data_IF_983402168969
#
_entry.id   IF_983402168969
#
_cell.length_a   1.000
_cell.length_b   1.000
_cell.length_c   1.000
_cell.angle_alpha   90.00
_cell.angle_beta   90.00
_cell.angle_gamma   90.00
#
_symmetry.space_group_name_H-M   'P 1'
#
loop_
_entity.id
_entity.type
_entity.pdbx_description
1 polymer ?
#
# COMPACT_ATOMS: atom_id res chain seq x y z
N UNK A 1 11.95 20.02 -3.36
CA UNK A 1 11.69 21.07 -4.15
C UNK A 1 9.99 20.78 -4.21
N UNK A 2 9.47 22.07 -4.03
CA UNK A 2 8.07 22.14 -5.27
C UNK A 2 7.80 23.12 -6.16
N UNK A 3 7.38 22.51 -6.99
CA UNK A 3 7.30 23.22 -8.32
C UNK A 3 6.55 24.39 -8.24
N UNK A 4 6.18 25.54 -8.84
CA UNK A 4 5.07 26.65 -8.98
C UNK A 4 3.70 26.19 -9.12
N UNK A 5 3.48 24.97 -9.92
CA UNK A 5 2.39 24.37 -10.13
C UNK A 5 2.03 23.08 -8.56
N UNK A 6 2.46 23.28 -7.58
CA UNK A 6 2.24 22.36 -6.67
C UNK A 6 2.96 20.76 -6.53
N UNK A 7 3.26 20.67 -7.86
CA UNK A 7 4.32 19.43 -7.57
C UNK A 7 5.34 18.97 -6.84
N UNK A 8 5.12 18.37 -6.22
CA UNK A 8 6.58 17.73 -5.28
C UNK A 8 7.79 16.77 -6.21
N UNK A 9 8.99 16.90 -5.85
CA UNK A 9 9.86 16.66 -6.73
C UNK A 9 10.91 16.60 -5.34
N UNK A 10 11.72 15.22 -5.50
CA UNK A 10 12.80 14.81 -4.43
C UNK A 10 13.80 14.16 -5.08
N UNK A 11 14.83 14.75 -5.11
CA UNK A 11 16.15 14.34 -5.92
C UNK A 11 17.33 14.16 -5.05
N UNK A 12 18.12 13.04 -4.97
CA UNK A 12 18.56 12.01 -4.07
C UNK A 12 20.09 11.61 -5.26
N UNK A 13 20.32 12.53 -5.76
CA UNK A 13 21.39 11.65 -6.43
C UNK A 13 22.91 10.93 -5.64
N UNK A 14 23.07 10.29 -6.04
CA UNK A 14 24.35 8.92 -5.75
C UNK A 14 24.93 8.49 -6.78
N UNK A 15 26.53 9.53 -6.95
CA UNK A 15 26.99 8.77 -7.71
C UNK A 15 28.59 7.75 -7.93
N UNK A 16 28.08 7.00 -6.31
CA UNK A 16 28.39 5.62 -6.18
C UNK A 16 28.35 4.83 -6.78
N UNK A 17 26.52 4.89 -6.83
CA UNK A 17 25.72 3.95 -7.50
C UNK A 17 25.94 3.98 -8.62
N UNK A 18 25.93 2.20 -9.78
CA UNK A 18 25.59 2.16 -11.12
C UNK A 18 24.08 2.67 -11.39
N UNK A 19 23.13 2.18 -10.80
CA UNK A 19 21.40 2.41 -11.40
C UNK A 19 20.95 3.33 -10.95
N UNK A 20 19.93 3.70 -10.89
CA UNK A 20 18.83 5.05 -10.36
C UNK A 20 17.63 4.28 -10.71
N UNK A 21 16.59 5.03 -9.97
CA UNK A 21 15.19 4.49 -9.94
C UNK A 21 14.17 6.38 -10.10
N UNK A 22 13.29 6.18 -11.03
CA UNK A 22 12.53 6.95 -10.71
C UNK A 22 11.10 6.41 -10.43
N UNK A 23 10.36 7.24 -9.59
CA UNK A 23 8.94 6.74 -9.77
C UNK A 23 8.64 8.32 -9.69
N UNK A 24 7.06 8.41 -10.66
CA UNK A 24 6.21 9.26 -10.79
C UNK A 24 4.91 8.74 -10.24
N UNK A 25 4.59 9.55 -9.36
CA UNK A 25 3.34 8.90 -8.64
C UNK A 25 1.71 10.28 -8.13
N UNK A 26 0.74 9.50 -7.88
CA UNK A 26 -0.69 10.58 -7.65
C UNK A 26 -0.64 9.80 -6.39
N UNK A 27 -1.62 10.81 -5.85
CA UNK A 27 -2.78 10.04 -4.19
C UNK A 27 -3.93 9.82 -5.22
N UNK A 28 -3.98 8.98 -5.85
CA UNK A 28 -5.63 8.47 -6.21
C UNK A 28 -5.30 7.15 -6.12
N UNK A 29 -5.86 6.21 -5.43
CA UNK A 29 -6.13 4.85 -5.40
C UNK A 29 -7.61 4.44 -5.22
N UNK A 30 -7.60 3.31 -4.91
CA UNK A 30 -9.12 2.36 -4.79
C UNK A 30 -10.00 2.85 -4.07
N UNK A 31 -9.71 3.84 -2.34
CA UNK A 31 -10.40 4.13 -1.94
C UNK A 31 -10.87 4.87 -2.23
N UNK A 32 -11.00 5.77 -3.24
CA UNK A 32 -11.51 7.29 -4.04
C UNK A 32 -11.86 6.91 -4.87
N UNK A 33 -13.19 6.29 -4.56
CA UNK A 33 -14.34 6.24 -5.97
C UNK A 33 -15.47 7.45 -5.66
N UNK A 34 -15.74 8.36 -4.81
CA UNK A 34 -16.74 9.81 -5.20
C UNK A 34 -16.09 10.93 -4.61
N UNK A 35 -16.35 12.03 -5.53
CA UNK A 35 -15.28 12.83 -5.26
C UNK A 35 -15.89 14.00 -6.29
N UNK A 36 -15.71 15.51 -6.03
CA UNK A 36 -15.89 16.34 -6.89
C UNK A 36 -15.01 16.66 -8.03
N UNK A 37 -15.58 16.08 -9.23
CA UNK A 37 -14.73 16.22 -10.57
C UNK A 37 -14.23 17.47 -10.69
N UNK A 38 -13.09 17.91 -11.22
CA UNK A 38 -12.43 19.05 -12.12
C UNK A 38 -13.87 19.71 -12.79
N UNK A 39 -14.06 21.69 -12.79
CA UNK A 39 -15.04 22.53 -13.70
C UNK A 39 -16.45 22.34 -13.17
N UNK A 40 -16.66 20.84 -11.69
CA UNK A 40 -18.06 20.64 -11.30
C UNK A 40 -17.99 20.76 -9.91
N UNK A 41 -19.35 21.48 -9.77
CA UNK A 41 -20.39 21.87 -8.26
C UNK A 41 -20.71 20.29 -7.20
N UNK A 42 -20.58 19.33 -8.52
CA UNK A 42 -21.65 17.84 -7.92
C UNK A 42 -20.92 17.11 -7.95
N UNK A 43 -20.57 16.01 -6.68
CA UNK A 43 -19.64 14.86 -6.16
C UNK A 43 -20.51 13.98 -7.46
N UNK A 44 -19.42 13.47 -7.72
CA UNK A 44 -19.91 11.88 -8.75
C UNK A 44 -19.29 10.64 -7.91
N UNK A 45 -19.68 9.66 -7.83
CA UNK A 45 -19.72 8.00 -7.90
C UNK A 45 -18.79 7.43 -8.83
N UNK A 46 -17.91 6.73 -8.74
CA UNK A 46 -17.24 6.09 -10.13
C UNK A 46 -17.08 4.65 -9.48
N UNK A 47 -17.47 3.38 -10.49
CA UNK A 47 -16.99 2.26 -10.39
C UNK A 47 -15.84 2.26 -9.13
N UNK A 48 -15.76 1.10 -8.73
CA UNK A 48 -15.19 0.34 -7.84
C UNK A 48 -13.86 0.20 -8.67
N UNK A 49 -12.70 -0.04 -8.74
CA UNK A 49 -11.80 -0.16 -9.40
C UNK A 49 -11.28 0.34 -10.26
N UNK A 50 -11.46 1.49 -10.62
CA UNK A 50 -11.53 2.44 -11.34
C UNK A 50 -9.87 3.04 -11.33
N UNK A 51 -9.27 3.11 -10.29
CA UNK A 51 -7.73 3.36 -10.46
C UNK A 51 -7.14 2.47 -10.73
N UNK A 52 -6.80 1.36 -10.54
CA UNK A 52 -6.26 0.09 -11.09
C UNK A 52 -6.72 0.16 -12.77
N UNK A 53 -7.84 0.11 -13.32
CA UNK A 53 -8.45 0.25 -14.91
C UNK A 53 -7.29 1.78 -15.46
N UNK A 54 -7.26 2.81 -14.62
CA UNK A 54 -6.86 3.81 -15.05
C UNK A 54 -5.15 3.12 -15.40
N UNK A 55 -4.91 2.96 -14.44
CA UNK A 55 -3.14 2.30 -14.70
C UNK A 55 -2.45 1.87 -15.66
N UNK A 56 -3.68 0.54 -15.84
CA UNK A 56 -3.17 -0.22 -16.99
C UNK A 56 -3.78 0.37 -18.34
N UNK A 57 -4.91 1.53 -17.87
CA UNK A 57 -4.80 1.99 -19.84
C UNK A 57 -3.63 3.56 -19.67
N UNK A 58 -2.68 3.72 -19.04
CA UNK A 58 -2.44 4.54 -19.01
C UNK A 58 -0.80 3.84 -19.94
N UNK A 59 -0.84 2.54 -19.59
CA UNK A 59 0.54 2.05 -20.89
C UNK A 59 -0.27 2.03 -22.53
N UNK A 60 -1.14 2.10 -22.56
CA UNK A 60 -1.83 2.45 -23.80
C UNK A 60 -1.62 3.89 -24.51
N UNK A 61 -0.98 3.79 -25.13
CA UNK A 61 -0.11 5.23 -25.91
C UNK A 61 -1.02 5.92 -27.42
N UNK A 62 -1.36 6.96 -27.79
CA UNK A 62 -2.04 7.65 -28.57
C UNK A 62 -1.44 7.13 -29.92
N UNK A 63 0.40 7.17 -29.76
CA UNK A 63 1.31 6.93 -31.13
C UNK A 63 1.41 5.21 -31.18
N UNK A 64 0.82 4.46 -30.45
CA UNK A 64 0.53 3.29 -30.72
C UNK A 64 2.02 2.52 -29.95
N UNK A 65 2.89 3.40 -29.35
CA UNK A 65 4.22 3.17 -28.75
C UNK A 65 4.04 1.96 -27.33
N UNK A 66 4.75 0.72 -27.08
CA UNK A 66 4.44 -0.17 -26.54
C UNK A 66 5.72 0.49 -25.26
N UNK A 67 5.17 1.38 -24.06
CA UNK A 67 6.04 1.74 -23.24
C UNK A 67 7.06 0.81 -22.78
N UNK A 68 6.35 -0.71 -22.25
CA UNK A 68 7.48 -1.85 -22.21
C UNK A 68 8.39 -1.72 -23.32
N UNK A 69 8.12 -2.24 -24.39
CA UNK A 69 9.47 -1.91 -25.99
C UNK A 69 10.23 -1.12 -25.51
N UNK A 70 10.05 0.75 -24.83
CA UNK A 70 10.52 1.61 -25.28
C UNK A 70 11.39 1.65 -24.12
N UNK A 71 11.04 1.27 -22.63
CA UNK A 71 12.34 1.15 -22.09
C UNK A 71 13.06 -0.30 -21.89
N UNK A 72 12.35 -1.26 -22.26
CA UNK A 72 13.56 -2.33 -22.97
C UNK A 72 14.96 -2.15 -23.69
N UNK A 73 14.43 -0.98 -24.89
CA UNK A 73 15.90 -1.09 -25.48
C UNK A 73 16.72 -0.01 -25.07
N UNK A 74 16.19 0.51 -23.60
CA UNK A 74 17.48 1.02 -22.87
C UNK A 74 17.88 -0.36 -21.76
N UNK A 75 17.42 -1.00 -21.61
CA UNK A 75 17.98 -2.27 -20.74
C UNK A 75 17.33 -1.64 -19.41
N UNK A 76 16.12 -0.27 -19.25
CA UNK A 76 15.35 0.06 -18.27
C UNK A 76 14.50 -1.28 -18.22
N UNK A 77 13.47 -1.48 -16.58
CA UNK A 77 12.76 -1.94 -16.43
C UNK A 77 11.71 -0.99 -15.64
N UNK A 78 10.29 -1.29 -16.73
CA UNK A 78 9.16 0.12 -16.39
C UNK A 78 8.41 -1.08 -15.32
N UNK A 79 7.45 -0.64 -14.83
CA UNK A 79 6.06 -0.73 -13.86
C UNK A 79 5.58 -0.33 -13.40
N UNK A 80 3.86 -0.15 -12.93
CA UNK A 80 2.91 0.43 -12.21
C UNK A 80 2.38 -0.26 -11.21
N UNK A 81 1.67 0.44 -10.04
CA UNK A 81 0.85 -0.16 -9.52
C UNK A 81 0.10 1.05 -8.60
N UNK A 82 -0.92 0.04 -8.16
CA UNK A 82 -2.18 0.89 -7.76
C UNK A 82 -2.16 0.55 -6.52
N UNK A 83 -2.10 1.04 -5.03
CA UNK A 83 -3.04 1.18 -3.93
C UNK A 83 -4.09 1.57 -3.27
N UNK A 84 -4.41 1.29 -2.14
CA UNK A 84 -5.60 2.09 -1.73
C UNK A 84 -5.95 3.27 -1.72
N UNK A 85 -4.81 4.14 -1.54
CA UNK A 85 -4.75 5.76 -1.97
C UNK A 85 -3.74 5.93 -2.73
N UNK A 86 -3.06 5.45 -3.56
CA UNK A 86 -2.26 5.97 -4.63
C UNK A 86 -2.05 4.87 -5.80
N UNK A 87 -1.41 5.47 -6.67
CA UNK A 87 -1.21 5.10 -8.35
C UNK A 87 0.28 5.24 -8.55
N UNK A 88 1.66 4.65 -8.94
CA UNK A 88 2.78 4.75 -9.18
C UNK A 88 3.10 4.42 -10.69
N UNK A 89 3.89 5.23 -11.29
CA UNK A 89 4.69 4.91 -12.39
C UNK A 89 5.76 4.58 -12.22
N UNK A 90 7.04 3.79 -12.51
CA UNK A 90 8.35 3.51 -12.03
C UNK A 90 9.22 3.13 -13.18
N UNK A 91 10.00 3.57 -13.38
CA UNK A 91 11.32 2.55 -13.64
C UNK A 91 12.44 2.75 -13.25
N UNK A 92 13.34 1.45 -13.71
CA UNK A 92 14.49 1.34 -12.92
C UNK A 92 15.59 0.49 -13.64
N UNK A 93 16.87 1.68 -14.09
CA UNK A 93 17.69 1.55 -14.96
C UNK A 93 19.16 1.90 -14.47
N UNK A 94 20.20 1.84 -15.98
CA UNK A 94 21.72 1.98 -15.18
C UNK A 94 21.91 2.86 -16.23
N UNK A 95 21.28 3.30 -17.73
CA UNK A 95 21.45 3.43 -18.51
C UNK A 95 20.50 5.05 -18.94
N UNK A 96 20.71 5.67 -20.31
CA UNK A 96 19.74 6.70 -20.76
C UNK A 96 18.75 6.97 -19.82
N UNK A 97 19.53 7.85 -18.66
CA UNK A 97 18.72 8.11 -17.69
C UNK A 97 17.60 9.21 -17.83
N UNK A 98 18.42 10.99 -18.89
CA UNK A 98 17.24 11.51 -19.30
C UNK A 98 16.26 11.35 -20.06
N UNK A 99 16.18 9.96 -21.29
CA UNK A 99 15.94 9.55 -22.14
C UNK A 99 14.60 9.15 -21.32
N UNK A 100 14.91 8.05 -20.56
CA UNK A 100 13.32 7.51 -19.48
C UNK A 100 13.20 8.38 -18.96
N UNK A 101 13.88 9.52 -18.18
CA UNK A 101 12.56 10.24 -16.93
C UNK A 101 12.08 11.40 -18.24
N UNK A 102 12.26 11.27 -19.29
CA UNK A 102 11.45 12.25 -19.87
C UNK A 102 10.05 11.26 -20.65
N UNK A 103 10.63 10.39 -20.91
CA UNK A 103 9.58 9.43 -21.36
C UNK A 103 8.14 8.77 -20.47
N UNK A 104 9.32 8.58 -19.43
CA UNK A 104 8.04 8.67 -18.17
C UNK A 104 6.79 9.27 -18.01
N UNK A 105 7.68 10.45 -17.83
CA UNK A 105 6.82 12.05 -17.69
C UNK A 105 5.94 12.12 -18.66
N UNK A 106 6.17 12.02 -19.88
CA UNK A 106 5.43 12.02 -21.35
C UNK A 106 4.08 11.04 -20.95
N UNK A 107 4.09 9.79 -21.08
CA UNK A 107 3.63 8.88 -20.87
C UNK A 107 2.80 8.97 -19.69
N UNK A 108 2.97 9.49 -18.81
CA UNK A 108 2.10 9.54 -17.43
C UNK A 108 1.14 11.02 -17.73
N UNK A 109 1.79 11.57 -18.40
CA UNK A 109 0.84 13.28 -18.81
C UNK A 109 0.27 12.90 -19.97
N UNK A 110 0.27 11.37 -20.47
CA UNK A 110 -0.50 11.89 -22.49
C UNK A 110 -1.75 10.73 -22.30
N UNK A 111 -2.88 11.04 -21.58
CA UNK A 111 -3.95 9.83 -21.37
C UNK A 111 -4.68 9.75 -22.74
N UNK A 112 -4.97 8.24 -22.85
CA UNK A 112 -5.45 7.86 -24.22
C UNK A 112 -6.78 6.67 -23.74
N UNK A 113 -7.99 7.39 -23.95
CA UNK A 113 -9.08 6.54 -23.89
C UNK A 113 -9.93 6.83 -24.73
N UNK A 114 -10.48 5.46 -25.20
CA UNK A 114 -11.60 5.66 -26.34
C UNK A 114 -12.63 4.34 -26.02
N UNK A 115 -13.12 4.13 -26.70
CA UNK A 115 -14.37 2.84 -25.91
C UNK A 115 -13.89 1.65 -26.72
N UNK A 116 -13.16 1.64 -27.80
CA UNK A 116 -12.32 0.81 -28.39
C UNK A 116 -11.70 -0.07 -27.10
N UNK A 117 -10.75 0.96 -27.06
CA UNK A 117 -9.60 -0.10 -25.77
C UNK A 117 -10.15 0.43 -24.44
N UNK A 118 -10.76 0.49 -24.21
CA UNK A 118 -11.79 0.90 -22.95
C UNK A 118 -12.41 -0.75 -22.99
N UNK A 119 -13.30 -1.30 -23.91
CA UNK A 119 -13.89 -2.40 -23.86
C UNK A 119 -13.02 -3.16 -23.76
N UNK A 120 -11.55 -3.45 -24.33
CA UNK A 120 -11.07 -3.98 -24.71
C UNK A 120 -9.94 -4.84 -23.34
N UNK A 121 -10.12 -3.42 -22.18
CA UNK A 121 -9.21 -3.59 -21.46
C UNK A 121 -10.36 -4.25 -20.04
N UNK A 122 -11.61 -3.84 -20.07
CA UNK A 122 -12.53 -4.49 -19.27
C UNK A 122 -12.31 -6.39 -19.23
N UNK A 123 -11.93 -6.91 -20.42
CA UNK A 123 -11.57 -8.56 -20.71
C UNK A 123 -10.64 -9.00 -19.82
N UNK A 124 -9.48 -7.72 -19.92
CA UNK A 124 -8.34 -8.54 -19.32
C UNK A 124 -8.11 -8.47 -18.17
N UNK A 125 -8.69 -7.22 -17.60
CA UNK A 125 -8.85 -6.98 -15.85
C UNK A 125 -9.89 -7.85 -14.95
N UNK A 126 -11.03 -8.31 -16.15
CA UNK A 126 -12.47 -9.14 -15.18
C UNK A 126 -11.17 -10.51 -15.09
N UNK A 127 -10.62 -11.22 -16.24
CA UNK A 127 -9.85 -12.07 -16.19
C UNK A 127 -8.57 -11.88 -15.48
N UNK A 128 -8.36 -11.14 -14.51
CA UNK A 128 -6.96 -10.68 -13.43
C UNK A 128 -7.80 -10.92 -12.51
N UNK A 129 -8.56 -10.31 -12.48
CA UNK A 129 -9.95 -10.31 -10.97
C UNK A 129 -10.35 -12.02 -10.88
N UNK A 130 -10.41 -12.29 -11.54
CA UNK A 130 -11.00 -14.23 -11.43
C UNK A 130 -9.47 -14.85 -11.09
N UNK A 131 -8.60 -14.59 -11.26
CA UNK A 131 -7.58 -15.23 -11.03
C UNK A 131 -7.07 -15.01 -9.76
N UNK A 132 -6.73 -13.79 -8.94
CA UNK A 132 -7.14 -13.14 -7.88
C UNK A 132 -7.99 -13.83 -6.88
N UNK A 133 -9.46 -13.94 -7.25
CA UNK A 133 -10.65 -14.65 -6.41
C UNK A 133 -10.00 -16.03 -5.91
N UNK A 134 -9.07 -17.01 -6.90
CA UNK A 134 -8.64 -18.15 -6.95
C UNK A 134 -7.56 -18.52 -5.96
N UNK A 135 -6.58 -17.39 -5.50
CA UNK A 135 -5.46 -17.22 -4.19
C UNK A 135 -6.37 -17.28 -3.22
N UNK A 136 -5.92 -18.07 -2.27
CA UNK A 136 -6.69 -18.28 -0.88
C UNK A 136 -6.06 -17.38 -0.20
N UNK A 137 -5.16 -16.69 -0.35
CA UNK A 137 -4.42 -15.81 0.37
C UNK A 137 -5.13 -14.25 0.27
N UNK A 138 -5.52 -13.59 -1.22
CA UNK A 138 -6.19 -12.63 -1.62
C UNK A 138 -7.41 -12.74 -1.33
N UNK A 139 -8.28 -14.49 -1.40
CA UNK A 139 -9.42 -14.55 -0.29
C UNK A 139 -9.42 -13.95 1.13
N UNK A 140 -8.37 -14.78 1.84
CA UNK A 140 -8.20 -14.21 3.66
C UNK A 140 -8.37 -12.94 3.26
N UNK A 141 -7.03 -12.02 2.89
CA UNK A 141 -7.55 -10.78 2.87
C UNK A 141 -8.47 -9.78 3.17
N UNK A 142 -8.91 -9.89 1.55
CA UNK A 142 -10.35 -9.42 1.13
C UNK A 142 -11.55 -9.83 2.38
N UNK A 143 -11.90 -10.88 2.44
CA UNK A 143 -12.91 -11.26 3.38
C UNK A 143 -12.07 -11.20 4.97
N UNK A 144 -11.40 -10.57 5.61
CA UNK A 144 -10.95 -10.16 6.94
C UNK A 144 -11.31 -8.59 6.30
N UNK A 145 -10.66 -7.76 5.50
CA UNK A 145 -10.89 -6.41 5.54
C UNK A 145 -12.18 -6.00 5.50
N UNK A 146 -13.29 -7.00 4.64
CA UNK A 146 -14.49 -6.98 4.79
C UNK A 146 -15.25 -7.03 6.65
N UNK A 147 -14.11 -8.12 7.11
CA UNK A 147 -14.77 -8.37 8.35
C UNK A 147 -14.36 -6.88 9.59
N UNK A 148 -12.98 -6.30 9.07
CA UNK A 148 -12.84 -4.96 9.92
C UNK A 148 -13.58 -3.62 9.61
N UNK A 149 -14.07 -3.45 8.53
CA UNK A 149 -14.82 -2.29 7.93
C UNK A 149 -16.20 -2.34 7.64
N UNK A 150 -16.54 -1.29 8.27
CA UNK A 150 -18.63 -1.19 7.88
C UNK A 150 -18.46 -0.63 6.27
N UNK A 151 -17.68 0.37 6.65
CA UNK A 151 -18.09 1.83 5.44
C UNK A 151 -17.37 2.41 4.66
N UNK A 152 -15.82 2.05 5.17
CA UNK A 152 -14.72 2.58 4.26
C UNK A 152 -14.29 1.19 3.11
N UNK A 153 -13.99 2.42 2.12
CA UNK A 153 -13.87 1.44 0.41
C UNK A 153 -12.71 0.69 0.87
N UNK A 154 -11.94 0.70 1.61
CA UNK A 154 -10.10 -0.11 2.50
C UNK A 154 -10.98 -1.57 2.52
N UNK A 155 -12.46 -1.89 2.35
CA UNK A 155 -13.08 -3.32 2.08
C UNK A 155 -13.09 -4.06 1.20
N UNK A 156 -13.36 -2.80 -0.24
CA UNK A 156 -13.12 -3.63 -1.64
C UNK A 156 -11.85 -3.58 -1.96
N UNK A 157 -11.53 -4.84 -2.96
CA UNK A 157 -10.59 -5.02 -4.02
C UNK A 157 -10.23 -3.87 -4.42
N UNK A 158 -8.99 -3.91 -4.71
CA UNK A 158 -8.58 -2.78 -4.98
C UNK A 158 -9.29 -2.73 -6.74
N UNK A 159 -8.98 -3.88 -7.24
CA UNK A 159 -9.01 -4.32 -8.67
C UNK A 159 -10.79 -3.95 -8.75
N UNK A 160 -11.47 -3.93 -7.90
CA UNK A 160 -13.10 -3.38 -7.48
C UNK A 160 -13.68 -5.44 -8.31
N UNK A 161 -14.91 -5.51 -8.64
CA UNK A 161 -15.36 -6.69 -9.43
C UNK A 161 -15.33 -6.65 -10.92
N UNK A 162 -15.82 -7.87 -10.91
CA UNK A 162 -16.22 -7.84 -12.47
C UNK A 162 -17.44 -7.14 -12.82
N UNK A 163 -18.55 -6.85 -11.85
CA UNK A 163 -19.55 -6.35 -12.42
C UNK A 163 -18.85 -4.40 -12.46
N UNK A 164 -18.34 -4.15 -11.68
CA UNK A 164 -17.62 -2.60 -11.31
C UNK A 164 -17.08 -2.03 -12.77
N UNK A 165 -16.18 -2.89 -12.93
CA UNK A 165 -15.16 -3.24 -14.15
C UNK A 165 -16.14 -2.69 -15.23
N UNK A 166 -17.44 -4.11 -15.56
CA UNK A 166 -17.90 -3.84 -16.61
C UNK A 166 -18.89 -2.73 -16.90
N UNK A 167 -18.84 -1.95 -16.11
CA UNK A 167 -19.69 -0.24 -15.73
C UNK A 167 -18.50 0.82 -16.33
N UNK A 168 -17.35 1.07 -16.45
CA UNK A 168 -16.35 1.99 -16.15
C UNK A 168 -16.28 2.09 -17.72
N UNK A 169 -16.25 3.77 -17.73
CA UNK A 169 -16.36 4.41 -19.47
C UNK A 169 -14.98 5.02 -19.22
N UNK A 170 -14.70 5.22 -20.63
CA UNK A 170 -13.81 6.18 -20.98
C UNK A 170 -14.07 8.41 -20.26
N UNK A 171 -15.37 8.00 -20.53
CA UNK A 171 -15.71 9.27 -19.87
C UNK A 171 -15.11 9.56 -18.06
N UNK A 172 -15.62 8.49 -17.39
CA UNK A 172 -15.19 8.56 -15.80
C UNK A 172 -13.92 8.25 -15.92
N UNK A 173 -12.70 7.47 -17.00
CA UNK A 173 -11.46 7.58 -16.74
C UNK A 173 -11.07 8.91 -16.49
N UNK A 174 -11.03 9.86 -18.00
CA UNK A 174 -11.20 11.06 -17.93
C UNK A 174 -10.99 11.96 -16.75
N UNK A 175 -12.59 12.02 -16.58
CA UNK A 175 -12.79 12.72 -15.02
C UNK A 175 -11.93 12.32 -14.16
N UNK A 176 -11.50 10.94 -13.40
CA UNK A 176 -10.40 10.74 -12.46
C UNK A 176 -9.05 10.83 -12.76
N UNK A 177 -8.91 10.77 -14.25
CA UNK A 177 -7.18 11.83 -14.77
C UNK A 177 -7.61 13.32 -14.21
N UNK A 178 -8.35 13.81 -14.62
CA UNK A 178 -8.25 14.88 -15.32
C UNK A 178 -8.36 15.71 -13.20
N UNK A 179 -8.50 14.80 -12.62
CA UNK A 179 -9.08 15.59 -11.42
C UNK A 179 -7.93 15.14 -10.62
N UNK A 180 -7.03 13.38 -10.59
CA UNK A 180 -6.39 13.61 -9.67
C UNK A 180 -4.59 13.51 -10.27
N UNK A 181 -4.48 13.47 -11.74
CA UNK A 181 -2.97 13.31 -12.24
C UNK A 181 -3.18 15.22 -12.41
N UNK A 182 -3.17 15.99 -11.13
CA UNK A 182 -3.23 17.33 -11.25
C UNK A 182 -1.83 17.51 -9.85
N UNK A 183 -0.72 18.24 -10.64
CA UNK A 183 0.44 18.99 -9.81
C UNK A 183 0.80 18.57 -8.66
N UNK A 184 -0.10 19.65 -8.00
CA UNK A 184 -0.42 19.84 -6.43
C UNK A 184 -0.99 18.25 -5.93
N UNK A 185 -1.34 17.25 -6.76
CA UNK A 185 -1.92 15.95 -6.09
C UNK A 185 -0.70 14.91 -6.31
N UNK A 186 0.03 15.12 -7.75
CA UNK A 186 1.66 14.27 -7.51
C UNK A 186 2.78 14.81 -7.02
N UNK A 187 3.67 13.64 -6.80
CA UNK A 187 5.11 14.05 -6.72
C UNK A 187 5.90 13.05 -7.65
N UNK A 188 7.35 13.52 -7.82
CA UNK A 188 8.61 12.68 -8.16
C UNK A 188 8.94 12.32 -7.46
N UNK A 189 9.84 11.10 -7.40
CA UNK A 189 10.86 10.97 -6.66
C UNK A 189 12.01 9.97 -7.10
N UNK A 190 13.42 10.77 -7.04
CA UNK A 190 14.63 10.00 -7.96
C UNK A 190 15.24 10.09 -7.35
N UNK A 191 15.93 8.47 -7.58
CA UNK A 191 17.52 8.29 -6.43
C UNK A 191 18.51 7.60 -7.18
N UNK A 192 19.89 7.47 -7.03
CA UNK A 192 20.28 6.89 -7.93
C UNK A 192 22.04 7.53 -8.78
N UNK A 193 22.52 7.19 -9.83
CA UNK A 193 23.44 7.87 -10.37
C UNK A 193 22.31 8.55 -11.75
N UNK A 194 22.71 9.96 -11.30
CA UNK A 194 21.96 10.99 -12.27
C UNK A 194 22.82 12.30 -12.11
N UNK A 195 22.76 13.04 -13.22
CA UNK A 195 23.41 14.58 -12.72
C UNK A 195 22.18 15.39 -12.26
N UNK A 196 22.35 15.83 -11.19
CA UNK A 196 21.04 16.83 -10.64
C UNK A 196 20.58 17.72 -11.04
N UNK A 197 21.58 18.39 -12.05
CA UNK A 197 21.20 19.69 -12.85
C UNK A 197 20.45 19.03 -14.12
N UNK A 198 20.99 18.41 -14.81
CA UNK A 198 20.19 17.70 -15.96
C UNK A 198 18.78 16.73 -15.59
N UNK A 199 18.69 16.29 -14.72
CA UNK A 199 17.44 16.11 -14.27
C UNK A 199 16.57 16.96 -13.69
N UNK A 200 16.77 17.94 -12.46
CA UNK A 200 16.23 19.30 -12.58
C UNK A 200 15.65 20.00 -13.94
N UNK A 201 16.52 20.20 -14.84
CA UNK A 201 16.42 20.77 -16.05
C UNK A 201 15.03 20.03 -16.97
N UNK A 202 15.44 18.75 -17.16
CA UNK A 202 13.99 17.73 -17.80
C UNK A 202 12.57 17.94 -17.33
N UNK A 203 12.91 17.61 -15.61
CA UNK A 203 11.61 17.95 -14.79
C UNK A 203 10.88 19.76 -15.48
N UNK A 204 12.03 20.63 -14.96
CA UNK A 204 11.03 22.19 -15.59
C UNK A 204 10.53 22.25 -16.51
N UNK A 205 11.34 21.94 -17.75
CA UNK A 205 11.10 22.11 -19.12
C UNK A 205 10.02 21.45 -18.82
N UNK A 206 9.82 20.07 -18.40
CA UNK A 206 8.14 19.39 -19.29
C UNK A 206 7.45 19.55 -18.20
N UNK A 207 7.20 20.13 -17.20
CA UNK A 207 6.15 19.95 -16.08
C UNK A 207 5.97 21.54 -15.43
N UNK A 208 7.33 22.77 -15.35
CA UNK A 208 6.53 24.00 -14.86
C UNK A 208 5.34 24.55 -15.99
N UNK A 209 5.06 24.03 -16.98
CA UNK A 209 3.87 24.06 -17.69
C UNK A 209 2.64 23.86 -17.46
N UNK A 210 2.95 22.59 -17.04
CA UNK A 210 1.65 21.88 -16.42
C UNK A 210 0.93 22.65 -15.21
N UNK A 211 0.26 23.17 -15.96
CA UNK A 211 -1.08 24.12 -15.18
C UNK A 211 -1.80 23.25 -13.86
N UNK A 212 -1.90 23.73 -12.28
CA UNK A 212 -2.12 23.15 -11.78
C UNK A 212 -3.84 23.31 -11.83
N UNK A 213 -4.82 22.54 -11.96
CA UNK A 213 -6.47 22.82 -11.93
C UNK A 213 -7.06 22.92 -11.13
N UNK A 214 -6.87 22.93 -10.01
CA UNK A 214 -7.24 22.26 -8.29
C UNK A 214 -6.56 23.06 -7.41
N UNK A 215 -7.25 23.60 -6.58
CA UNK A 215 -6.29 24.21 -5.28
C UNK A 215 -6.68 23.40 -4.39
N UNK A 216 -7.75 22.59 -4.59
CA UNK A 216 -7.90 21.36 -3.27
C UNK A 216 -8.48 20.55 -3.84
N UNK A 217 -8.44 19.05 -3.85
CA UNK A 217 -9.72 18.01 -4.26
C UNK A 217 -10.41 17.82 -3.22
N UNK A 218 -11.89 17.96 -4.00
CA UNK A 218 -12.89 17.33 -2.82
C UNK A 218 -12.63 16.23 -3.25
N UNK A 219 -12.75 15.13 -1.81
CA UNK A 219 -13.38 13.40 -1.63
C UNK A 219 -14.21 12.87 -0.75
N UNK A 220 -15.32 11.82 -0.84
CA UNK A 220 -15.62 11.79 0.41
C UNK A 220 -15.38 11.10 1.19
N UNK A 221 -15.41 12.04 2.40
CA UNK A 221 -15.24 11.18 3.71
C UNK A 221 -15.94 10.52 4.67
N UNK A 222 -15.38 9.07 4.54
CA UNK A 222 -16.17 8.15 5.42
C UNK A 222 -16.26 8.12 7.06
N UNK A 223 -17.63 7.90 7.50
CA UNK A 223 -17.63 8.02 9.41
C UNK A 223 -17.90 6.66 10.01
N UNK A 224 -16.26 5.80 9.78
CA UNK A 224 -15.98 4.38 10.03
C UNK A 224 -15.92 4.06 11.24
N UNK A 225 -17.15 3.15 11.13
CA UNK A 225 -17.30 2.97 12.94
C UNK A 225 -16.27 2.79 13.73
N UNK A 226 -16.43 2.80 14.78
CA UNK A 226 -14.97 2.37 15.75
C UNK A 226 -14.95 0.74 15.91
N UNK A 227 -16.15 0.01 15.99
CA UNK A 227 -16.47 -1.47 15.96
C UNK A 227 -16.04 -1.99 14.81
N UNK A 228 -15.31 -3.40 14.52
CA UNK A 228 -15.18 -3.91 13.54
C UNK A 228 -16.54 -4.93 13.12
N UNK A 229 -16.44 -5.02 11.95
CA UNK A 229 -18.08 -4.94 10.86
C UNK A 229 -18.48 -6.47 11.31
N UNK A 230 -17.92 -7.26 10.97
CA UNK A 230 -17.88 -9.01 11.17
C UNK A 230 -17.05 -9.46 12.38
N UNK A 231 -17.49 -10.07 13.01
CA UNK A 231 -16.41 -10.89 14.28
C UNK A 231 -15.86 -11.59 14.05
N UNK A 232 -16.76 -12.64 12.98
CA UNK A 232 -15.89 -13.96 13.06
C UNK A 232 -16.21 -14.71 12.13
N UNK A 233 -15.59 -15.08 10.70
CA UNK A 233 -16.16 -15.78 9.93
C UNK A 233 -15.63 -16.93 9.77
N UNK A 234 -15.72 -18.60 8.93
CA UNK A 234 -15.46 -19.19 8.87
C UNK A 234 -15.67 -19.67 7.10
N UNK A 235 -14.90 -19.66 5.86
CA UNK A 235 -15.27 -20.42 5.13
C UNK A 235 -14.55 -21.57 4.60
N UNK A 236 -15.38 -22.71 3.65
CA UNK A 236 -14.72 -23.28 3.57
C UNK A 236 -14.40 -23.69 1.63
N UNK A 237 -12.83 -23.65 1.25
CA UNK A 237 -12.86 -23.37 0.17
C UNK A 237 -11.72 -24.43 0.02
N UNK A 238 -10.95 -24.25 -1.65
CA UNK A 238 -9.95 -25.32 -2.35
C UNK A 238 -8.86 -25.37 -1.48
N UNK A 239 -8.54 -25.47 -0.41
CA UNK A 239 -7.07 -25.56 0.28
C UNK A 239 -6.84 -26.91 1.03
N UNK A 240 -5.82 -27.20 1.00
CA UNK A 240 -5.03 -28.03 2.15
C UNK A 240 -5.33 -28.36 3.29
N UNK A 241 -4.50 -26.77 3.70
CA UNK A 241 -3.81 -26.33 5.02
C UNK A 241 -5.09 -25.08 5.29
N UNK A 242 -5.69 -25.29 6.52
CA UNK A 242 -6.24 -24.37 7.10
C UNK A 242 -5.78 -22.85 7.18
N UNK A 243 -5.62 -21.60 7.13
CA UNK A 243 -5.31 -20.26 6.74
C UNK A 243 -6.28 -19.46 7.82
N UNK A 244 -5.41 -18.59 8.70
CA UNK A 244 -6.36 -17.71 9.79
C UNK A 244 -6.02 -16.05 9.46
N UNK A 245 -6.61 -15.35 9.36
CA UNK A 245 -6.23 -13.77 9.41
C UNK A 245 -7.01 -13.47 10.65
N UNK A 246 -6.43 -12.63 11.19
CA UNK A 246 -6.85 -11.83 12.63
C UNK A 246 -6.55 -10.10 12.40
N UNK A 247 -7.67 -9.56 12.53
CA UNK A 247 -7.66 -7.82 11.97
C UNK A 247 -7.72 -7.44 13.90
N UNK A 248 -7.31 -6.22 14.36
CA UNK A 248 -7.38 -5.91 15.57
C UNK A 248 -7.49 -4.39 15.11
N UNK A 249 -8.34 -3.96 15.61
CA UNK A 249 -8.93 -2.36 15.00
C UNK A 249 -8.62 -1.38 16.02
N UNK A 250 -7.88 -0.10 15.69
CA UNK A 250 -7.65 1.04 16.95
C UNK A 250 -8.35 1.78 16.40
N UNK A 251 -9.05 2.74 17.06
CA UNK A 251 -8.93 4.03 17.07
C UNK A 251 -7.68 5.50 17.05
N UNK A 252 -7.01 5.93 16.41
CA UNK A 252 -5.58 6.62 15.78
C UNK A 252 -5.42 7.53 17.28
N UNK A 253 -6.57 8.20 17.56
CA UNK A 253 -6.61 9.41 18.41
C UNK A 253 -6.99 8.55 19.62
N UNK A 254 -7.41 6.95 20.32
CA UNK A 254 -6.70 6.47 21.41
C UNK A 254 -5.12 6.52 22.11
N UNK A 255 -4.29 6.52 21.15
CA UNK A 255 -2.78 6.75 21.06
C UNK A 255 -2.73 7.78 21.97
N UNK A 256 -2.99 8.94 21.56
CA UNK A 256 -2.23 10.14 22.15
C UNK A 256 -1.19 10.57 21.53
N UNK A 257 -1.14 10.12 20.48
CA UNK A 257 0.48 10.59 19.94
C UNK A 257 -0.12 11.15 18.74
N UNK A 258 0.43 12.66 18.47
CA UNK A 258 -0.03 13.89 17.47
C UNK A 258 0.65 13.44 16.42
N UNK A 259 2.14 12.67 15.94
CA UNK A 259 3.03 12.67 14.75
C UNK A 259 2.55 11.01 14.34
N UNK A 260 2.09 11.10 13.36
CA UNK A 260 1.62 9.46 12.19
C UNK A 260 2.37 8.78 12.32
N UNK A 261 4.60 9.40 12.16
CA UNK A 261 5.19 8.59 11.76
C UNK A 261 5.82 7.96 13.06
N UNK A 262 6.05 8.29 13.88
CA UNK A 262 6.12 8.60 15.43
C UNK A 262 5.59 7.07 15.73
N UNK A 263 3.61 7.58 15.64
CA UNK A 263 2.82 6.26 16.24
C UNK A 263 3.76 4.89 15.24
N UNK A 264 3.47 5.28 14.31
CA UNK A 264 3.81 3.94 13.27
C UNK A 264 5.08 3.73 13.77
N UNK A 265 6.10 3.98 14.20
CA UNK A 265 7.57 3.56 14.34
C UNK A 265 7.21 2.43 16.39
N UNK A 266 6.47 3.30 17.00
CA UNK A 266 6.02 2.52 18.26
C UNK A 266 4.95 1.15 17.74
N UNK A 267 3.99 1.48 16.85
CA UNK A 267 3.28 -0.10 16.55
C UNK A 267 4.23 -0.64 16.07
N UNK A 268 4.71 -0.84 14.90
CA UNK A 268 5.58 -1.57 14.12
C UNK A 268 6.86 -2.08 15.25
N UNK A 269 7.37 -1.70 16.32
CA UNK A 269 7.82 -1.84 17.50
C UNK A 269 7.56 -3.20 18.46
N UNK A 270 6.44 -2.46 18.55
CA UNK A 270 5.61 -3.86 19.73
C UNK A 270 5.10 -5.07 18.57
N UNK A 271 4.73 -4.89 17.84
CA UNK A 271 4.07 -5.62 17.02
C UNK A 271 5.43 -6.80 16.52
N UNK A 272 6.90 -6.29 16.46
CA UNK A 272 8.29 -6.88 16.56
C UNK A 272 8.46 -7.45 17.71
N UNK A 273 8.38 -6.79 18.72
CA UNK A 273 8.85 -7.55 19.70
C UNK A 273 7.84 -8.73 20.54
N UNK A 274 6.64 -8.55 19.94
CA UNK A 274 5.44 -9.49 20.24
C UNK A 274 5.64 -10.69 19.40
N UNK A 275 5.82 -10.71 18.03
CA UNK A 275 5.63 -11.36 16.83
C UNK A 275 6.81 -11.56 15.93
N UNK A 276 7.87 -11.21 16.29
CA UNK A 276 8.93 -10.86 15.28
C UNK A 276 9.82 -12.26 15.78
N UNK A 277 10.67 -12.51 14.45
CA UNK A 277 11.10 -14.35 14.32
C UNK A 277 11.99 -13.97 15.59
N UNK A 278 12.12 -13.55 16.60
CA UNK A 278 13.25 -14.29 17.32
C UNK A 278 12.99 -13.92 18.84
N UNK A 279 11.37 -13.91 18.69
CA UNK A 279 10.55 -13.97 19.73
C UNK A 279 10.32 -15.42 20.51
N UNK A 280 9.91 -15.23 22.19
CA UNK A 280 9.74 -16.49 23.02
C UNK A 280 8.61 -16.75 22.19
N UNK A 281 7.24 -15.80 21.81
CA UNK A 281 6.20 -16.30 21.07
C UNK A 281 6.68 -17.27 19.70
N UNK A 282 7.15 -16.71 19.15
CA UNK A 282 7.64 -17.47 17.79
C UNK A 282 8.12 -18.58 18.11
N UNK A 283 9.36 -18.71 18.75
CA UNK A 283 9.55 -20.39 18.84
C UNK A 283 8.66 -21.26 19.93
N UNK A 284 7.83 -20.68 20.55
CA UNK A 284 7.05 -21.49 20.97
C UNK A 284 6.08 -21.88 19.97
N UNK A 285 4.78 -21.54 19.20
CA UNK A 285 4.66 -21.84 18.30
C UNK A 285 5.08 -22.87 17.49
N UNK A 286 6.30 -22.03 16.82
CA UNK A 286 7.57 -23.08 15.80
C UNK A 286 7.75 -24.06 16.67
N UNK A 287 7.92 -24.70 17.71
CA UNK A 287 8.23 -26.06 18.55
C UNK A 287 7.02 -26.96 18.87
N UNK A 288 5.61 -25.86 18.94
CA UNK A 288 4.05 -26.82 18.96
C UNK A 288 4.15 -27.15 17.71
N UNK A 289 4.52 -26.89 16.58
CA UNK A 289 3.84 -27.16 15.24
C UNK A 289 2.75 -26.29 14.62
N UNK A 290 2.60 -25.48 15.58
CA UNK A 290 1.46 -24.68 15.29
C UNK A 290 1.38 -23.35 14.15
N UNK A 291 2.52 -23.37 13.40
CA UNK A 291 2.07 -22.80 12.04
C UNK A 291 3.23 -22.68 10.72
N UNK A 292 2.98 -22.91 9.56
CA UNK A 292 4.04 -23.22 8.61
C UNK A 292 4.74 -21.74 8.47
N UNK A 293 3.52 -20.97 8.34
CA UNK A 293 4.09 -19.29 8.03
C UNK A 293 3.40 -18.36 9.03
N UNK A 294 3.90 -17.17 9.25
CA UNK A 294 2.72 -16.64 10.52
C UNK A 294 3.52 -14.75 10.09
N UNK A 295 2.90 -14.14 9.44
CA UNK A 295 3.19 -12.64 8.83
C UNK A 295 2.24 -11.60 9.63
N UNK A 296 2.62 -10.40 9.92
CA UNK A 296 2.20 -9.36 11.18
C UNK A 296 2.67 -8.45 10.02
N UNK A 297 1.09 -7.32 9.98
CA UNK A 297 1.54 -5.75 9.71
C UNK A 297 0.39 -5.20 9.82
N UNK A 298 0.91 -3.63 10.27
CA UNK A 298 0.59 -2.82 10.24
C UNK A 298 -0.44 -1.28 8.88
N UNK A 299 -1.89 -1.98 8.86
CA UNK A 299 -2.43 -1.19 8.05
C UNK A 299 -3.63 0.68 8.78
N UNK A 300 -3.16 1.12 7.86
CA UNK A 300 -3.65 2.66 8.37
C UNK A 300 -4.90 2.81 7.16
N UNK A 301 -6.27 3.87 7.83
CA UNK A 301 -6.95 4.52 7.45
C UNK A 301 -6.50 5.96 8.16
N UNK A 302 -7.42 7.29 7.70
CA UNK A 302 -7.15 8.20 8.46
C UNK A 302 -7.53 8.25 9.79
N UNK A 303 -8.65 7.24 10.36
CA UNK A 303 -9.23 7.41 11.52
C UNK A 303 -8.57 6.14 12.79
N UNK A 304 -7.84 5.14 11.81
CA UNK A 304 -7.39 3.80 12.62
C UNK A 304 -6.70 3.23 11.91
N UNK A 305 -6.09 2.90 13.00
CA UNK A 305 -4.77 1.54 12.79
C UNK A 305 -5.40 0.20 13.10
N UNK A 306 -4.87 -0.91 11.72
CA UNK A 306 -5.08 -1.97 12.34
C UNK A 306 -3.92 -3.06 12.59
N UNK A 307 -3.90 -3.76 13.95
CA UNK A 307 -2.84 -4.75 13.46
C UNK A 307 -3.58 -6.14 12.86
N UNK A 308 -2.98 -6.60 11.65
CA UNK A 308 -3.21 -7.93 11.16
C UNK A 308 -2.32 -8.42 11.05
N UNK A 309 -2.80 -9.78 11.45
CA UNK A 309 -2.10 -11.20 11.73
C UNK A 309 -2.68 -12.14 10.53
N UNK A 310 -1.93 -12.83 9.91
CA UNK A 310 -1.69 -14.02 9.09
C UNK A 310 -1.36 -14.75 9.33
N UNK A 311 -1.78 -16.55 9.42
CA UNK A 311 -1.05 -17.65 9.13
C UNK A 311 -1.80 -18.77 8.48
N UNK A 312 -0.67 -19.82 8.12
CA UNK A 312 -1.08 -21.30 7.64
C UNK A 312 -1.21 -22.15 9.13
N UNK A 313 -1.93 -22.89 9.41
CA UNK A 313 -2.11 -23.98 10.65
C UNK A 313 -3.20 -24.76 10.24
N UNK A 314 -2.41 -25.98 10.83
CA UNK A 314 -3.38 -27.61 10.72
C UNK A 314 -4.48 -27.55 12.17
N UNK A 315 -3.74 -26.62 13.17
CA UNK A 315 -4.83 -26.21 14.92
C UNK A 315 -4.78 -24.92 14.70
N UNK A 316 -6.12 -24.27 13.99
CA UNK A 316 -6.56 -22.66 13.70
C UNK A 316 -6.77 -22.44 15.18
N UNK A 317 -7.60 -22.99 16.30
CA UNK A 317 -8.23 -22.67 17.70
C UNK A 317 -6.94 -22.96 18.48
N UNK A 318 -5.87 -23.45 18.26
CA UNK A 318 -4.94 -23.21 19.06
C UNK A 318 -3.92 -22.34 18.66
N UNK A 319 -3.72 -21.86 17.62
CA UNK A 319 -2.79 -20.62 17.04
C UNK A 319 -3.39 -19.19 17.98
N UNK A 320 -4.66 -19.02 17.41
CA UNK A 320 -5.66 -18.18 17.81
C UNK A 320 -5.33 -17.97 19.11
N UNK A 321 -5.10 -18.90 20.27
CA UNK A 321 -5.04 -18.89 21.37
C UNK A 321 -3.51 -18.38 22.14
N UNK A 322 -3.14 -18.95 21.09
CA UNK A 322 -2.03 -18.83 21.46
C UNK A 322 -1.49 -17.27 21.38
N UNK A 323 -1.83 -16.32 20.03
CA UNK A 323 -2.01 -15.15 20.05
C UNK A 323 -2.80 -14.43 21.39
N UNK A 324 -3.82 -14.89 21.43
CA UNK A 324 -4.38 -14.09 22.12
C UNK A 324 -4.12 -14.12 23.72
N UNK A 325 -3.83 -15.62 24.25
CA UNK A 325 -2.74 -15.45 25.18
C UNK A 325 -1.38 -14.23 25.39
N UNK A 326 -1.01 -14.63 24.61
CA UNK A 326 0.43 -12.71 24.46
C UNK A 326 0.27 -11.83 24.23
N UNK A 327 -1.34 -11.43 23.46
CA UNK A 327 -1.58 -10.22 23.88
C UNK A 327 -2.65 -9.69 25.15
N UNK A 328 -3.05 -10.66 25.65
CA UNK A 328 -3.78 -10.31 26.82
C UNK A 328 -2.15 -10.15 27.98
N UNK A 329 -1.42 -10.80 27.86
CA UNK A 329 -0.25 -10.97 28.96
C UNK A 329 0.93 -10.12 28.56
N UNK A 330 1.00 -9.28 27.58
CA UNK A 330 2.30 -8.17 27.09
C UNK A 330 3.44 -7.75 27.91
N UNK A 331 4.53 -8.55 27.97
CA UNK A 331 5.77 -7.95 28.68
C UNK A 331 6.67 -7.68 28.19
N UNK A 332 7.30 -6.42 27.44
CA UNK A 332 8.30 -6.06 26.97
C UNK A 332 9.35 -5.45 28.05
N UNK A 333 10.16 -5.58 28.06
CA UNK A 333 11.61 -5.71 28.93
C UNK A 333 12.09 -4.59 27.85
N UNK A 334 12.89 -4.09 29.39
CA UNK A 334 13.84 -2.78 28.39
C UNK A 334 14.96 -3.45 27.66
N UNK A 335 15.34 -4.38 28.15
CA UNK A 335 17.14 -4.83 27.43
C UNK A 335 16.30 -5.38 26.15
N UNK A 336 15.12 -6.05 26.11
CA UNK A 336 14.56 -6.33 24.27
C UNK A 336 14.38 -5.27 23.66
N UNK A 337 13.59 -3.93 24.12
CA UNK A 337 13.32 -3.04 23.43
C UNK A 337 14.76 -1.66 23.04
N UNK A 338 15.81 -1.90 23.81
CA UNK A 338 16.85 -1.35 23.70
C UNK A 338 17.98 -2.33 22.33
N UNK A 339 17.84 -3.79 22.63
CA UNK A 339 18.23 -4.78 21.60
C UNK A 339 17.67 -4.18 19.91
N UNK A 340 16.22 -4.43 19.99
CA UNK A 340 15.67 -4.07 18.99
C UNK A 340 16.03 -2.23 18.30
N UNK A 341 16.12 -1.44 18.97
CA UNK A 341 16.58 -0.29 18.74
C UNK A 341 17.66 -0.28 17.58
N UNK A 342 18.34 -0.96 18.25
CA UNK A 342 20.29 -1.12 17.93
C UNK A 342 19.96 -2.39 16.53
N UNK A 343 18.81 -2.91 16.17
CA UNK A 343 18.73 -3.85 15.38
C UNK A 343 18.18 -2.86 14.16
N UNK A 344 16.92 -1.52 14.49
CA UNK A 344 16.40 -1.15 13.56
C UNK A 344 17.45 -0.06 12.87
N UNK A 345 18.54 0.92 13.71
CA UNK A 345 19.33 1.76 13.84
C UNK A 345 20.20 1.07 12.54
N UNK A 346 20.43 0.29 12.37
CA UNK A 346 22.16 -0.84 11.85
C UNK A 346 20.97 -1.64 10.51
N UNK A 347 19.39 -1.34 10.18
CA UNK A 347 18.99 -1.56 9.66
C UNK A 347 18.80 -0.15 8.16
N UNK A 348 18.21 0.70 9.53
CA UNK A 348 18.53 1.95 8.65
C UNK A 348 19.66 2.35 7.31
N UNK A 349 20.95 2.30 8.32
CA UNK A 349 22.04 2.56 7.71
C UNK A 349 22.61 1.91 6.72
N UNK A 350 21.87 0.27 6.93
CA UNK A 350 21.84 -0.69 5.17
C UNK A 350 21.55 -0.75 4.41
N UNK A 351 19.97 0.14 4.62
CA UNK A 351 18.84 0.57 3.66
C UNK A 351 19.55 1.94 2.71
N UNK A 352 20.27 2.58 3.18
CA UNK A 352 20.29 4.02 2.60
C UNK A 352 21.34 3.08 0.97
N UNK A 353 22.02 2.43 1.00
CA UNK A 353 22.99 1.37 0.51
C UNK A 353 22.45 1.10 -0.98
N UNK A 354 20.67 1.08 -0.91
CA UNK A 354 19.91 0.68 -2.28
C UNK A 354 18.85 1.62 -2.50
N UNK A 355 18.96 1.65 -3.96
CA UNK A 355 18.51 2.88 -4.72
C UNK A 355 16.44 3.02 -4.69
N UNK A 356 16.76 1.57 -4.70
CA UNK A 356 15.11 1.31 -4.83
C UNK A 356 14.32 1.12 -3.51
N UNK A 357 15.10 0.89 -2.53
CA UNK A 357 14.68 1.34 -1.18
C UNK A 357 14.84 2.65 -0.91
N UNK A 358 15.34 3.47 -1.30
CA UNK A 358 15.65 4.78 -0.97
C UNK A 358 14.48 5.32 -1.76
N UNK A 359 14.03 5.24 -2.75
CA UNK A 359 13.39 5.75 -3.69
C UNK A 359 11.39 5.40 -2.54
N UNK A 360 11.49 3.72 -2.22
CA UNK A 360 10.65 3.25 -1.56
C UNK A 360 10.09 3.91 -0.34
N UNK A 361 11.08 3.95 0.19
CA UNK A 361 10.91 4.61 1.52
C UNK A 361 10.76 6.50 1.44
N UNK A 362 10.76 7.14 0.73
CA UNK A 362 10.83 8.50 0.48
C UNK A 362 9.23 8.49 -0.37
N UNK A 363 8.78 7.47 -0.94
CA UNK A 363 7.71 7.23 -1.43
C UNK A 363 6.50 6.99 -0.63
N UNK A 364 7.07 6.03 0.15
CA UNK A 364 5.76 5.54 0.91
C UNK A 364 5.45 7.12 2.36
N UNK A 365 6.84 7.28 2.70
CA UNK A 365 6.41 8.48 3.66
C UNK A 365 6.15 10.13 3.18
N UNK A 366 5.56 10.14 1.67
CA UNK A 366 5.23 11.28 0.85
C UNK A 366 3.79 10.83 0.81
N UNK A 367 3.70 9.59 0.83
CA UNK A 367 2.06 9.23 0.79
C UNK A 367 1.66 8.62 2.05
N UNK A 368 1.99 8.78 3.35
CA UNK A 368 1.31 8.30 4.43
C UNK A 368 1.68 9.32 5.20
N UNK A 369 2.86 10.57 5.68
CA UNK A 369 2.95 11.03 5.88
C UNK A 369 2.79 12.78 5.69
N UNK A 370 2.73 13.23 4.06
CA UNK A 370 2.81 14.08 3.41
C UNK A 370 4.44 14.77 3.67
N UNK A 371 5.27 14.44 4.03
CA UNK A 371 6.77 14.94 4.41
C UNK A 371 7.19 14.03 3.78
N UNK A 372 8.80 13.89 3.32
CA UNK A 372 10.27 13.37 3.75
C UNK A 372 10.34 13.15 4.92
N UNK A 373 10.95 12.02 5.51
CA UNK A 373 10.86 11.84 7.09
C UNK A 373 12.53 11.90 6.86
N UNK A 374 13.36 12.93 7.54
CA UNK A 374 14.36 12.76 7.39
C UNK A 374 15.21 12.66 8.90
N UNK A 375 16.26 11.96 9.70
CA UNK A 375 16.92 11.56 10.45
C UNK A 375 16.23 10.47 11.18
N UNK A 376 15.76 9.32 10.31
CA UNK A 376 14.94 8.27 10.65
C UNK A 376 16.01 7.75 11.96
N UNK A 377 17.72 7.68 11.76
CA UNK A 377 18.10 6.95 13.20
C UNK A 377 18.17 7.51 14.15
N UNK A 378 17.80 9.15 14.04
CA UNK A 378 18.07 10.15 15.45
C UNK A 378 16.20 9.97 15.85
N UNK A 379 15.30 9.91 15.06
CA UNK A 379 14.14 9.17 15.48
C UNK A 379 14.24 8.08 16.02
N UNK A 380 14.30 6.61 15.83
CA UNK A 380 14.62 5.49 16.52
C UNK A 380 15.29 5.63 17.91
N UNK A 381 16.44 6.31 17.97
CA UNK A 381 17.55 6.28 18.72
C UNK A 381 17.01 7.14 19.77
N UNK A 382 15.99 7.70 19.51
CA UNK A 382 15.52 8.73 20.84
C UNK A 382 14.21 8.03 21.05
N UNK A 383 13.58 7.22 20.58
CA UNK A 383 12.78 6.20 21.12
C UNK A 383 12.28 5.82 22.57
N UNK A 384 11.47 5.90 23.29
CA UNK A 384 11.41 5.79 24.80
C UNK A 384 10.70 4.56 25.17
N UNK A 385 11.02 3.83 26.28
CA UNK A 385 10.63 2.67 26.76
C UNK A 385 9.14 2.95 27.22
N UNK A 386 9.54 3.76 28.35
CA UNK A 386 8.05 4.19 28.80
C UNK A 386 7.06 5.40 27.85
N UNK A 387 7.22 5.84 26.80
CA UNK A 387 6.36 6.12 25.61
C UNK A 387 5.41 4.68 24.79
N UNK A 388 6.76 3.75 24.59
CA UNK A 388 6.32 2.55 24.37
C UNK A 388 4.96 2.01 25.30
N UNK A 389 5.19 1.79 26.40
CA UNK A 389 3.90 1.42 27.60
C UNK A 389 2.53 2.16 27.68
N UNK A 390 2.87 3.37 27.52
CA UNK A 390 2.13 4.54 27.24
C UNK A 390 1.16 4.25 26.42
N UNK A 391 1.49 3.70 24.98
CA UNK A 391 1.17 3.93 23.61
C UNK A 391 0.32 2.36 23.55
N UNK A 392 1.03 1.17 24.85
CA UNK A 392 0.63 0.15 24.65
C UNK A 392 -0.58 -0.17 25.61
N UNK A 393 -0.95 0.36 27.33
CA UNK A 393 -1.37 0.79 28.09
C UNK A 393 -3.25 1.14 27.20
N UNK A 394 -2.83 1.98 26.23
CA UNK A 394 -4.09 2.58 25.21
C UNK A 394 -4.29 1.46 24.61
N UNK A 395 -4.27 0.40 24.13
CA UNK A 395 -4.63 -1.24 23.54
C UNK A 395 -5.38 -1.43 23.70
N UNK A 396 -6.48 -1.91 23.18
CA UNK A 396 -7.63 -3.01 23.55
C UNK A 396 -7.34 -4.20 22.36
N UNK A 397 -7.09 -5.26 22.93
CA UNK A 397 -7.45 -6.69 21.29
C UNK A 397 -8.48 -6.72 21.17
N UNK A 398 -9.95 -6.29 22.05
CA UNK A 398 -11.23 -7.14 21.92
C UNK A 398 -11.50 -6.72 20.74
N UNK A 399 -11.29 -5.46 20.27
CA UNK A 399 -12.21 -5.35 18.79
C UNK A 399 -11.28 -5.79 17.78
N UNK A 400 -11.81 -7.19 17.31
CA UNK A 400 -11.23 -8.00 16.08
C UNK A 400 -11.98 -8.48 15.66
N UNK A 401 -11.62 -8.44 14.12
CA UNK A 401 -12.12 -9.39 13.20
C UNK A 401 -11.52 -11.00 12.80
N UNK A 402 -12.08 -11.95 12.99
CA UNK A 402 -11.15 -13.09 12.71
C UNK A 402 -12.02 -13.82 11.72
N UNK A 403 -10.39 -14.42 10.59
CA UNK A 403 -11.70 -15.16 9.04
C UNK A 403 -10.62 -16.68 9.15
N UNK A 404 -11.28 -17.23 9.41
CA UNK A 404 -10.56 -18.38 8.79
C UNK A 404 -11.39 -19.52 7.76
N UNK A 405 -10.48 -19.77 6.90
CA UNK A 405 -10.50 -20.38 5.77
C UNK A 405 -10.11 -21.55 6.17
N UNK A 406 -11.39 -22.75 5.92
CA UNK A 406 -11.17 -24.40 5.81
C UNK A 406 -11.26 -25.28 4.40
N UNK A 407 -10.41 -26.54 4.70
CA UNK A 407 -10.36 -27.13 3.75
C UNK A 407 -11.75 -27.40 3.19
N UNK A 408 -12.20 -27.68 1.77
CA UNK A 408 -13.66 -28.64 2.02
C UNK A 408 -13.78 -29.36 2.04
N UNK A 409 -14.86 -29.91 2.92
CA UNK A 409 -15.45 -31.44 3.39
C UNK A 409 -14.71 -32.36 1.88
N UNK A 410 -14.18 -33.26 1.89
CA UNK A 410 -14.15 -34.32 1.06
C UNK A 410 -15.67 -35.05 1.53
N UNK A 411 -16.53 -34.86 0.62
CA UNK A 411 -17.96 -35.76 1.03
C UNK A 411 -17.18 -37.12 -0.01
N UNK A 412 -16.83 -38.01 0.95
CA UNK A 412 -16.66 -39.53 0.50
C UNK A 412 -17.57 -39.86 0.49
N UNK A 413 -18.20 -40.43 -1.25
CA UNK A 413 -19.42 -41.24 -1.60
C UNK A 413 -18.83 -42.49 -0.80
N UNK A 414 -19.44 -43.09 0.06
CA UNK A 414 -19.33 -44.13 0.48
C UNK A 414 -20.40 -45.09 -0.90
N UNK A 415 -19.49 -45.47 -1.54
CA UNK A 415 -20.11 -46.74 -2.41
C UNK A 415 -20.47 -47.64 -1.85
N UNK A 416 -21.95 -47.74 -1.85
CA UNK A 416 -23.17 -48.71 -1.72
C UNK A 416 -22.87 -50.08 -2.67
#
# INVERSE_FOLDING_TARGET
ETLKNGLKVVLVPCEDKKEYMITYATKFGSNTTTFTPIGSKKKVKVPDGIAHFLEHKMFEQKSGEDPFKFFSKTGTSVNASTSYDNTRYYCYGTKSFEENLKYLIDFVNEPYYTDENVEKEKGIIQEEIKMYEDIPECMLENKLREGIYHVHPHKIDIAGSCEDVSNITKEELYKCYNTFYNPNNMFIVIAGNFDYKSASKVIHKLLDQKKNRLETIKVKEYKEPKTVAIKEQEISTNIKVPKIGLGYKFATKDFKVDDEFELSLYLTMISTLLFGRATIFREKIRSKHLMTNFYFEWESIKDYKTLIIYSETENPDLLINEVQKELENIQIEEADFERMKKVWIANEVKMIDYVDTTVSNIYYDLINYHRVIENKVDLIRNMSKEKLDQILSNMSFKNRSKVILLPNKIITKESD
#
